data_IF_214138417219
#
_entry.id   IF_214138417219
#
_cell.length_a   1.000
_cell.length_b   1.000
_cell.length_c   1.000
_cell.angle_alpha   90.00
_cell.angle_beta   90.00
_cell.angle_gamma   90.00
#
_symmetry.space_group_name_H-M   'P 1'
#
loop_
_entity.id
_entity.type
_entity.pdbx_description
1 polymer ?
#
# COMPACT_ATOMS: atom_id res chain seq x y z
N UNK A 1 17.59 -54.92 61.10
CA UNK A 1 16.79 -53.62 61.28
C UNK A 1 17.42 -52.87 59.53
N UNK A 2 16.50 -53.11 58.86
CA UNK A 2 16.61 -53.00 57.57
C UNK A 2 15.81 -51.48 56.54
N UNK A 3 16.57 -50.49 57.17
CA UNK A 3 16.11 -48.98 56.39
C UNK A 3 15.88 -49.16 55.01
N UNK A 4 14.51 -48.63 54.96
CA UNK A 4 13.83 -48.81 53.81
C UNK A 4 13.91 -47.25 52.87
N UNK A 5 14.96 -46.73 51.91
CA UNK A 5 15.31 -45.70 51.04
C UNK A 5 13.65 -45.58 50.20
N UNK A 6 12.69 -44.46 50.51
CA UNK A 6 11.89 -44.58 48.95
C UNK A 6 12.52 -43.08 48.48
N UNK A 7 12.77 -43.94 47.11
CA UNK A 7 13.10 -42.33 46.12
C UNK A 7 11.75 -41.71 44.90
N UNK A 8 11.09 -40.76 46.07
CA UNK A 8 10.32 -40.13 45.09
C UNK A 8 10.82 -39.43 44.03
N UNK A 9 10.38 -39.77 42.99
CA UNK A 9 10.99 -39.02 41.56
C UNK A 9 9.94 -38.59 41.18
N UNK A 10 10.19 -36.69 41.48
CA UNK A 10 9.09 -36.10 41.34
C UNK A 10 9.29 -35.58 39.59
N UNK A 11 8.91 -36.20 38.26
CA UNK A 11 8.55 -35.95 37.55
C UNK A 11 8.18 -34.12 37.33
N UNK A 12 8.92 -32.71 37.37
CA UNK A 12 8.45 -31.59 37.23
C UNK A 12 8.03 -31.87 35.41
N UNK A 13 7.16 -31.57 34.94
CA UNK A 13 6.09 -31.88 33.89
C UNK A 13 6.84 -29.79 33.91
N UNK A 14 7.70 -29.57 32.90
CA UNK A 14 7.65 -28.07 32.66
C UNK A 14 6.90 -27.92 31.53
N UNK A 15 5.43 -27.32 31.61
CA UNK A 15 4.78 -26.53 31.07
C UNK A 15 5.36 -25.37 30.50
N UNK A 16 6.08 -25.49 29.39
CA UNK A 16 6.06 -24.01 28.49
C UNK A 16 5.21 -23.62 28.08
N UNK A 17 5.17 -22.58 28.53
CA UNK A 17 4.06 -21.42 28.44
C UNK A 17 4.45 -21.04 26.70
N UNK A 18 3.57 -21.59 26.07
CA UNK A 18 3.52 -21.41 24.63
C UNK A 18 2.79 -19.64 24.65
N UNK A 19 3.87 -18.94 24.65
CA UNK A 19 3.47 -17.57 24.86
C UNK A 19 2.83 -17.42 23.25
N UNK A 20 1.60 -16.84 23.31
CA UNK A 20 0.87 -16.81 21.86
C UNK A 20 1.83 -15.62 20.73
N UNK A 21 2.29 -15.58 20.09
CA UNK A 21 3.00 -14.34 19.14
C UNK A 21 1.81 -13.51 19.05
N UNK A 22 2.16 -12.12 19.89
CA UNK A 22 1.35 -11.24 19.83
C UNK A 22 1.60 -10.58 18.24
N UNK A 23 0.60 -10.59 17.28
CA UNK A 23 0.28 -9.93 16.12
C UNK A 23 0.14 -8.65 16.15
N UNK A 24 1.24 -7.99 15.68
CA UNK A 24 1.26 -6.45 15.46
C UNK A 24 0.26 -6.53 14.10
N UNK A 25 -0.73 -5.10 14.35
CA UNK A 25 -1.07 -4.32 12.76
C UNK A 25 0.02 -3.46 12.07
N UNK A 26 0.33 -3.51 10.94
CA UNK A 26 1.39 -3.50 10.03
C UNK A 26 0.71 -2.80 8.86
N UNK A 27 1.18 -1.49 8.37
CA UNK A 27 1.20 -1.06 7.34
C UNK A 27 1.41 -1.20 6.48
N UNK A 28 1.29 -1.36 4.97
CA UNK A 28 2.30 -1.47 4.12
C UNK A 28 3.33 -0.18 3.81
N UNK A 29 4.64 -0.93 3.23
CA UNK A 29 5.29 0.53 2.91
C UNK A 29 4.74 1.58 1.66
N UNK A 30 4.67 2.53 1.40
CA UNK A 30 3.83 3.51 1.18
C UNK A 30 5.33 3.66 -0.42
N UNK A 31 4.60 2.99 -1.48
CA UNK A 31 4.97 3.09 -3.07
C UNK A 31 5.17 4.76 -3.50
N UNK A 32 6.33 5.08 -3.87
CA UNK A 32 5.85 6.87 -4.29
C UNK A 32 6.25 6.46 -5.50
N UNK A 33 5.82 7.45 -6.70
CA UNK A 33 6.52 8.02 -7.97
C UNK A 33 6.37 9.65 -8.17
N UNK A 34 7.45 9.72 -8.78
CA UNK A 34 7.87 11.03 -8.78
C UNK A 34 7.81 11.75 -10.40
N UNK A 35 7.64 12.56 -10.57
CA UNK A 35 7.81 13.26 -11.88
C UNK A 35 8.03 14.67 -12.23
N UNK A 36 9.11 15.38 -12.58
CA UNK A 36 9.34 16.33 -12.50
C UNK A 36 9.73 16.74 -14.10
N UNK A 37 8.15 17.77 -14.23
CA UNK A 37 8.01 18.13 -15.47
C UNK A 37 8.66 20.21 -16.14
N UNK A 38 9.49 20.43 -15.31
CA UNK A 38 10.42 21.36 -15.74
C UNK A 38 9.06 22.84 -15.69
N UNK A 39 9.59 23.69 -16.28
CA UNK A 39 8.55 24.91 -16.59
C UNK A 39 7.01 24.81 -17.53
N UNK A 40 6.25 25.71 -17.16
CA UNK A 40 5.17 25.15 -17.93
C UNK A 40 4.50 26.51 -17.73
N UNK A 41 4.00 27.08 -18.99
CA UNK A 41 3.29 27.61 -19.75
C UNK A 41 1.92 28.23 -19.32
N UNK A 42 1.41 29.22 -19.15
CA UNK A 42 -0.10 29.17 -18.69
C UNK A 42 -0.76 29.94 -20.29
N UNK A 43 -1.88 29.77 -20.33
CA UNK A 43 -2.67 30.37 -21.26
C UNK A 43 -3.63 31.69 -19.88
N UNK A 44 -4.73 32.61 -20.71
CA UNK A 44 -4.82 33.66 -20.57
C UNK A 44 -5.81 33.38 -19.00
N UNK A 45 -6.62 31.93 -18.72
CA UNK A 45 -7.02 31.54 -18.49
C UNK A 45 -6.52 30.48 -17.17
N UNK A 46 -5.03 30.88 -16.91
CA UNK A 46 -4.46 30.22 -15.81
C UNK A 46 -4.29 28.15 -16.13
N UNK A 47 -4.12 27.89 -17.32
CA UNK A 47 -4.10 26.18 -17.67
C UNK A 47 -2.87 26.01 -18.34
N UNK A 48 -2.25 25.15 -17.90
CA UNK A 48 -0.97 25.01 -18.75
C UNK A 48 -1.34 24.35 -20.39
N UNK A 49 -0.27 25.17 -21.43
CA UNK A 49 -0.67 25.09 -22.58
C UNK A 49 -0.14 23.98 -23.22
N UNK A 50 0.68 23.18 -22.96
CA UNK A 50 1.21 21.82 -23.11
C UNK A 50 0.59 20.89 -23.06
N UNK A 51 1.12 19.79 -24.32
CA UNK A 51 0.66 18.76 -24.34
C UNK A 51 1.06 17.91 -23.45
N UNK A 52 2.14 17.64 -22.52
CA UNK A 52 2.41 17.36 -21.43
C UNK A 52 2.34 18.24 -20.75
N UNK A 53 1.71 18.06 -19.20
CA UNK A 53 1.33 18.78 -18.24
C UNK A 53 1.37 18.27 -17.18
N UNK A 54 0.93 19.25 -16.21
CA UNK A 54 0.96 18.51 -14.63
C UNK A 54 -0.55 17.80 -14.64
N UNK A 55 -1.31 17.07 -15.32
CA UNK A 55 -2.66 16.40 -15.49
C UNK A 55 -2.35 15.46 -16.08
N UNK A 56 -1.85 15.68 -17.21
CA UNK A 56 -1.38 14.57 -18.10
C UNK A 56 -0.53 13.34 -17.39
N UNK A 57 0.70 14.25 -16.66
CA UNK A 57 1.10 13.05 -16.30
C UNK A 57 1.07 12.57 -15.25
N UNK A 58 0.10 13.07 -14.27
CA UNK A 58 -0.84 12.59 -12.80
C UNK A 58 -1.73 11.56 -13.63
N UNK A 59 -2.31 11.38 -14.16
CA UNK A 59 -2.96 10.58 -15.16
C UNK A 59 -2.17 9.49 -15.60
N UNK A 60 -1.70 9.79 -16.16
CA UNK A 60 -0.51 8.59 -16.56
C UNK A 60 0.46 7.61 -15.33
N UNK A 61 0.61 8.67 -14.03
CA UNK A 61 1.07 7.83 -12.84
C UNK A 61 0.25 7.14 -12.67
N UNK A 62 -1.05 7.91 -12.47
CA UNK A 62 -2.16 7.10 -11.36
C UNK A 62 -2.45 5.71 -11.95
N UNK A 63 -2.46 5.37 -13.29
CA UNK A 63 -3.10 4.09 -13.78
C UNK A 63 -1.72 3.05 -12.86
N UNK A 64 -0.64 3.65 -12.85
CA UNK A 64 -0.01 2.23 -12.00
C UNK A 64 -0.44 1.62 -10.75
N UNK A 65 -1.10 0.64 -10.93
CA UNK A 65 -1.61 0.18 -9.45
C UNK A 65 -0.85 -0.05 -8.73
N UNK A 66 0.59 -0.17 -8.86
CA UNK A 66 2.12 -0.64 -8.01
C UNK A 66 2.16 0.97 -6.99
N UNK A 67 1.56 1.89 -7.12
CA UNK A 67 2.54 3.19 -7.26
C UNK A 67 0.98 3.33 -5.82
N UNK A 68 1.12 4.26 -4.73
CA UNK A 68 0.02 4.28 -3.39
C UNK A 68 0.19 5.80 -3.57
N UNK A 69 1.32 6.53 -4.02
CA UNK A 69 1.81 7.96 -3.83
C UNK A 69 2.04 8.46 -5.14
N UNK A 70 1.85 9.36 -5.90
CA UNK A 70 2.17 10.05 -6.75
C UNK A 70 2.38 11.47 -7.09
N UNK A 71 3.72 12.19 -7.08
CA UNK A 71 4.12 13.61 -7.04
C UNK A 71 4.33 14.00 -8.50
N UNK A 72 3.89 14.71 -8.73
CA UNK A 72 4.35 15.80 -9.80
C UNK A 72 4.34 17.19 -9.65
N UNK A 73 5.61 17.40 -10.35
CA UNK A 73 6.21 19.17 -9.82
C UNK A 73 6.39 20.06 -11.10
N UNK A 74 6.18 20.94 -11.27
CA UNK A 74 6.65 21.83 -12.16
C UNK A 74 7.08 23.60 -11.62
N UNK A 75 7.05 24.15 -12.55
CA UNK A 75 7.47 25.69 -12.60
C UNK A 75 6.70 26.64 -13.14
N UNK A 76 5.32 26.84 -12.43
CA UNK A 76 4.46 27.61 -13.47
C UNK A 76 5.20 29.18 -13.97
N UNK A 77 4.95 29.62 -15.05
CA UNK A 77 5.53 30.63 -15.10
C UNK A 77 4.16 31.62 -15.55
N UNK A 78 4.12 32.78 -15.35
CA UNK A 78 3.01 33.69 -15.35
C UNK A 78 3.47 35.20 -14.87
N UNK A 79 3.67 35.88 -16.40
CA UNK A 79 3.93 37.21 -16.51
C UNK A 79 5.22 37.71 -15.40
N UNK A 80 6.28 36.96 -15.58
CA UNK A 80 7.15 37.28 -15.58
C UNK A 80 7.86 36.83 -14.06
N UNK A 81 7.04 36.28 -13.36
CA UNK A 81 7.16 35.49 -12.35
C UNK A 81 7.03 34.07 -12.84
N UNK A 82 7.88 33.21 -11.22
CA UNK A 82 8.06 32.02 -11.51
C UNK A 82 7.13 31.47 -10.02
N UNK A 83 6.32 30.33 -10.17
CA UNK A 83 5.96 29.43 -9.03
C UNK A 83 6.19 28.32 -9.21
N UNK A 84 6.82 27.59 -8.32
CA UNK A 84 7.18 26.03 -8.17
C UNK A 84 6.23 25.55 -7.66
N UNK A 85 5.55 24.58 -8.08
CA UNK A 85 4.23 23.71 -8.03
C UNK A 85 4.35 22.39 -7.95
N UNK A 86 3.49 21.74 -6.93
CA UNK A 86 3.17 20.47 -6.87
C UNK A 86 1.78 19.96 -7.30
N UNK A 87 1.86 18.23 -7.05
CA UNK A 87 0.50 17.49 -7.32
C UNK A 87 0.87 16.74 -6.05
N UNK A 88 0.39 16.25 -5.31
CA UNK A 88 0.87 14.69 -4.68
C UNK A 88 -0.47 14.41 -4.14
N UNK A 89 -1.21 12.83 -5.14
CA UNK A 89 -1.82 12.52 -4.93
C UNK A 89 -1.53 11.13 -4.15
N UNK A 90 -2.60 10.99 -2.92
CA UNK A 90 -2.26 9.29 -2.27
C UNK A 90 -4.19 8.48 -2.37
N UNK A 91 -3.52 7.32 -3.19
CA UNK A 91 -4.80 6.76 -3.28
C UNK A 91 -5.12 5.69 -2.13
N UNK A 92 -4.27 5.76 -1.08
CA UNK A 92 -5.14 5.25 0.01
C UNK A 92 -6.10 5.97 0.57
N UNK A 93 -5.43 7.18 0.79
CA UNK A 93 -6.00 8.21 1.23
C UNK A 93 -7.07 9.17 1.08
N UNK A 94 -7.08 8.87 -0.49
CA UNK A 94 -8.06 9.19 -1.70
C UNK A 94 -8.02 10.97 -1.62
N UNK A 95 -6.90 11.47 -1.44
CA UNK A 95 -6.71 13.09 -1.37
C UNK A 95 -6.05 13.25 -2.20
N UNK A 96 -5.90 14.39 -3.40
CA UNK A 96 -5.06 15.30 -3.61
C UNK A 96 -4.30 16.75 -3.09
N UNK A 97 -3.38 17.02 -3.31
CA UNK A 97 -2.82 18.30 -2.38
C UNK A 97 -2.43 18.96 -3.79
N UNK A 98 -2.45 19.94 -4.19
CA UNK A 98 -2.15 21.23 -4.61
C UNK A 98 -1.09 21.98 -3.90
N UNK A 99 0.28 22.06 -3.71
CA UNK A 99 1.00 22.88 -3.27
C UNK A 99 2.04 23.87 -4.01
N UNK A 100 1.98 25.02 -3.83
CA UNK A 100 3.05 25.91 -3.93
C UNK A 100 4.47 25.88 -3.13
N UNK A 101 5.27 24.58 -3.50
CA UNK A 101 6.37 25.08 -3.02
C UNK A 101 7.24 25.67 -2.50
N UNK A 102 7.43 27.12 -2.79
CA UNK A 102 8.00 28.52 -2.03
C UNK A 102 6.97 29.03 -1.41
N UNK A 103 5.91 28.68 -1.19
CA UNK A 103 5.03 29.37 -0.01
C UNK A 103 4.66 28.73 1.26
N UNK A 104 4.85 27.55 0.67
CA UNK A 104 4.57 25.82 1.34
C UNK A 104 2.58 26.46 1.45
N UNK A 105 1.72 26.85 0.75
CA UNK A 105 0.38 26.99 0.59
C UNK A 105 -0.24 25.62 0.27
N UNK A 106 -0.76 24.73 0.72
CA UNK A 106 -1.17 23.06 0.26
C UNK A 106 -2.71 23.62 0.30
N UNK A 107 -3.26 23.09 -0.87
CA UNK A 107 -4.85 23.26 -1.12
C UNK A 107 -5.18 21.49 -1.07
N UNK A 108 -6.01 21.14 -0.21
CA UNK A 108 -6.29 19.56 -0.20
C UNK A 108 -7.08 19.65 -0.36
N UNK A 109 -7.64 18.29 -1.45
CA UNK A 109 -8.97 17.57 -1.95
C UNK A 109 -9.20 16.58 -1.22
N UNK A 110 -10.54 16.42 -0.87
CA UNK A 110 -10.36 14.84 0.09
C UNK A 110 -11.85 14.05 -1.17
N UNK A 111 -11.47 12.78 -0.91
CA UNK A 111 -12.50 12.03 -1.32
C UNK A 111 -12.48 11.75 -3.20
N UNK A 112 -11.34 11.92 -3.38
CA UNK A 112 -10.62 12.32 -4.77
C UNK A 112 -10.75 10.60 -4.74
N UNK A 113 -11.17 9.93 -5.35
CA UNK A 113 -11.13 8.74 -5.98
C UNK A 113 -10.24 8.36 -6.87
N UNK A 114 -9.73 7.12 -7.72
CA UNK A 114 -8.82 7.05 -8.89
C UNK A 114 -9.99 7.68 -10.28
N UNK A 115 -10.60 6.75 -10.08
CA UNK A 115 -12.05 6.88 -11.27
C UNK A 115 -12.55 8.10 -11.30
N UNK A 116 -13.04 8.68 -10.49
CA UNK A 116 -13.25 10.25 -9.68
C UNK A 116 -12.67 11.38 -10.84
N UNK A 117 -11.14 11.39 -10.31
CA UNK A 117 -9.92 12.16 -11.16
C UNK A 117 -9.88 11.64 -12.32
N UNK A 118 -9.81 10.81 -12.67
CA UNK A 118 -9.38 10.26 -13.93
C UNK A 118 -10.43 10.45 -14.88
N UNK A 119 -12.03 10.85 -14.67
CA UNK A 119 -13.30 10.78 -15.70
C UNK A 119 -13.22 12.47 -15.06
N UNK A 120 -12.90 13.34 -14.02
CA UNK A 120 -12.87 14.75 -14.03
C UNK A 120 -12.03 15.02 -15.08
N UNK A 121 -10.79 14.79 -15.21
CA UNK A 121 -9.94 14.87 -16.16
C UNK A 121 -10.03 14.75 -17.78
N UNK A 122 -10.73 13.87 -17.98
CA UNK A 122 -11.19 13.40 -19.46
C UNK A 122 -12.56 14.71 -19.85
N UNK A 123 -13.16 14.50 -18.80
CA UNK A 123 -14.25 15.85 -19.13
C UNK A 123 -14.34 17.36 -19.43
N UNK A 124 -12.50 17.25 -19.43
CA UNK A 124 -12.25 19.29 -20.33
C UNK A 124 -12.48 19.98 -18.86
N UNK A 125 -12.68 19.68 -18.36
CA UNK A 125 -12.82 20.41 -16.52
C UNK A 125 -11.36 20.72 -16.49
N UNK A 126 -10.76 22.18 -15.76
CA UNK A 126 -9.30 22.25 -15.62
C UNK A 126 -9.08 23.21 -14.56
N UNK A 127 -10.24 23.44 -13.33
CA UNK A 127 -9.41 23.99 -12.54
C UNK A 127 -10.53 23.08 -11.05
N UNK A 128 -9.27 22.76 -10.27
CA UNK A 128 -9.82 21.57 -9.02
C UNK A 128 -11.15 22.15 -8.21
N UNK A 129 -10.53 23.90 -8.16
CA UNK A 129 -11.27 24.47 -7.12
C UNK A 129 -12.64 24.82 -7.91
N UNK A 130 -12.80 25.62 -8.80
CA UNK A 130 -13.66 26.29 -9.38
C UNK A 130 -14.98 25.23 -10.21
N UNK A 131 -14.26 23.72 -10.46
CA UNK A 131 -15.19 23.14 -11.27
C UNK A 131 -15.33 22.05 -10.07
N UNK A 132 -15.08 21.92 -9.03
CA UNK A 132 -16.03 21.03 -7.84
C UNK A 132 -15.40 19.73 -7.52
N UNK A 133 -13.98 19.60 -7.47
CA UNK A 133 -13.14 17.79 -7.75
C UNK A 133 -14.05 17.28 -6.97
N UNK A 134 -14.28 17.53 -5.20
CA UNK A 134 -14.59 16.59 -4.53
C UNK A 134 -15.82 16.38 -4.87
N UNK A 135 -16.97 17.33 -4.93
CA UNK A 135 -18.20 16.93 -5.35
C UNK A 135 -18.55 16.52 -6.66
N UNK A 136 -17.45 16.43 -7.96
CA UNK A 136 -17.57 15.40 -9.06
C UNK A 136 -16.82 13.94 -8.57
N UNK A 137 -16.07 13.99 -7.85
CA UNK A 137 -15.58 12.53 -7.19
C UNK A 137 -16.77 11.77 -6.71
N UNK A 138 -17.36 12.84 -6.07
CA UNK A 138 -18.45 11.92 -4.82
C UNK A 138 -19.39 10.82 -5.66
N UNK A 139 -19.57 11.69 -6.85
CA UNK A 139 -20.29 10.12 -7.92
C UNK A 139 -19.66 8.53 -8.15
N UNK A 140 -18.64 8.75 -7.64
CA UNK A 140 -17.20 7.46 -8.27
C UNK A 140 -17.21 6.87 -6.86
N UNK A 141 -17.33 7.65 -5.63
CA UNK A 141 -17.47 6.74 -4.76
C UNK A 141 -18.14 5.52 -4.20
N UNK A 142 -19.13 4.99 -4.57
CA UNK A 142 -19.50 3.91 -4.11
C UNK A 142 -19.00 2.54 -5.13
N UNK A 143 -18.49 3.38 -6.54
CA UNK A 143 -17.81 2.33 -7.58
C UNK A 143 -16.45 1.99 -7.53
N UNK A 144 -15.61 2.65 -6.06
CA UNK A 144 -14.32 2.12 -5.80
C UNK A 144 -14.36 1.78 -4.27
N UNK A 145 -15.82 2.06 -3.58
CA UNK A 145 -15.34 0.93 -2.33
C UNK A 145 -16.57 -0.21 -2.96
N UNK A 146 -16.24 -1.51 -3.36
CA UNK A 146 -16.32 -2.32 -3.40
C UNK A 146 -15.79 -3.00 -2.13
N UNK A 147 -17.03 -3.77 -0.93
CA UNK A 147 -17.27 -4.13 -0.31
C UNK A 147 -16.14 -5.05 0.26
N UNK A 148 -15.29 -4.63 1.03
CA UNK A 148 -14.17 -5.72 1.32
C UNK A 148 -14.32 -7.07 1.32
N UNK A 149 -13.75 -8.18 0.75
CA UNK A 149 -14.19 -9.59 0.83
C UNK A 149 -14.21 -10.40 2.61
N UNK A 150 -14.30 -11.42 2.97
CA UNK A 150 -14.16 -11.63 4.44
C UNK A 150 -13.04 -11.90 4.40
N UNK A 151 -12.34 -11.23 6.03
CA UNK A 151 -11.60 -11.60 6.27
C UNK A 151 -10.84 -12.75 6.07
N UNK A 152 -9.50 -12.63 5.70
CA UNK A 152 -8.81 -13.80 5.93
C UNK A 152 -8.36 -14.39 7.32
N UNK A 153 -8.60 -16.07 7.38
CA UNK A 153 -8.62 -16.27 8.27
C UNK A 153 -7.10 -16.25 8.97
N UNK A 154 -6.45 -16.15 10.33
CA UNK A 154 -5.11 -16.15 10.85
C UNK A 154 -5.18 -17.07 12.26
N UNK A 155 -4.25 -18.20 11.83
CA UNK A 155 -4.24 -18.59 13.09
C UNK A 155 -3.21 -17.97 13.94
N UNK A 156 -3.62 -17.73 15.05
CA UNK A 156 -3.83 -16.87 16.73
C UNK A 156 -2.17 -17.54 17.11
N UNK A 157 -1.98 -18.64 16.55
CA UNK A 157 -1.16 -19.76 17.39
C UNK A 157 0.23 -19.99 16.77
N UNK A 158 0.16 -19.62 15.64
CA UNK A 158 1.05 -19.26 14.50
C UNK A 158 1.39 -18.24 13.66
N UNK A 159 0.14 -17.30 14.04
CA UNK A 159 0.04 -16.07 13.11
C UNK A 159 -0.03 -16.26 11.22
N UNK A 160 -0.13 -17.89 10.91
CA UNK A 160 -0.39 -18.67 9.52
C UNK A 160 -1.31 -17.51 8.89
N UNK A 161 -1.47 -17.49 7.45
CA UNK A 161 -2.49 -17.08 6.67
C UNK A 161 -2.69 -17.85 5.79
N UNK A 162 -3.87 -18.97 5.65
CA UNK A 162 -3.97 -19.87 4.65
C UNK A 162 -3.68 -19.64 3.06
N UNK A 163 -4.37 -18.44 2.86
CA UNK A 163 -4.24 -17.97 1.30
C UNK A 163 -2.46 -17.70 1.33
N UNK A 164 -1.83 -16.80 2.18
CA UNK A 164 -0.46 -16.66 1.97
C UNK A 164 0.49 -17.85 2.19
N UNK A 165 -0.10 -19.00 2.60
CA UNK A 165 1.32 -20.20 2.84
C UNK A 165 0.83 -20.54 1.73
N UNK A 166 -0.23 -20.91 1.40
CA UNK A 166 -0.72 -21.51 -0.32
C UNK A 166 -0.01 -20.84 -1.50
N UNK A 167 -0.01 -19.82 -1.09
CA UNK A 167 0.79 -18.74 -2.50
C UNK A 167 2.35 -18.47 -2.15
N UNK A 168 2.87 -19.02 -1.21
CA UNK A 168 4.31 -19.10 -1.32
C UNK A 168 4.86 -20.41 -1.28
N UNK A 169 4.03 -21.55 -1.00
CA UNK A 169 3.77 -22.90 -1.19
C UNK A 169 4.12 -22.96 -2.76
N UNK A 170 3.31 -22.62 -3.36
CA UNK A 170 2.71 -22.44 -4.58
C UNK A 170 4.25 -21.79 -5.85
N UNK A 171 5.11 -21.25 -4.95
CA UNK A 171 6.42 -20.80 -5.71
C UNK A 171 7.74 -21.35 -5.50
N UNK A 172 7.79 -22.03 -4.51
CA UNK A 172 8.73 -22.71 -3.57
C UNK A 172 8.96 -24.09 -4.42
N UNK A 173 10.25 -24.25 -4.94
CA UNK A 173 10.79 -25.52 -5.45
C UNK A 173 10.50 -26.72 -4.49
N UNK A 174 10.22 -26.56 -3.23
CA UNK A 174 9.89 -27.74 -2.34
C UNK A 174 9.46 -26.92 -1.01
N UNK A 175 8.25 -27.13 -1.05
CA UNK A 175 7.34 -27.02 0.06
C UNK A 175 7.71 -27.12 1.37
N UNK A 176 8.22 -28.43 1.28
CA UNK A 176 8.72 -28.63 2.94
C UNK A 176 9.70 -28.09 3.27
N UNK A 177 10.08 -26.99 2.62
CA UNK A 177 11.48 -26.29 3.34
C UNK A 177 11.02 -24.73 3.40
N UNK A 178 10.01 -24.38 3.87
CA UNK A 178 9.50 -22.69 4.06
C UNK A 178 9.17 -23.24 5.22
N UNK A 179 10.12 -22.30 5.83
CA UNK A 179 9.49 -21.13 7.43
C UNK A 179 9.38 -20.14 7.20
N UNK A 180 7.70 -20.45 8.09
CA UNK A 180 7.62 -18.93 8.48
C UNK A 180 8.40 -18.45 9.90
N UNK A 181 9.15 -17.45 9.93
CA UNK A 181 9.32 -16.73 10.91
C UNK A 181 8.97 -15.99 11.92
N UNK A 182 7.96 -14.92 11.11
CA UNK A 182 6.74 -13.65 11.84
C UNK A 182 6.15 -13.11 10.71
N UNK A 183 5.16 -12.74 11.48
CA UNK A 183 3.58 -12.06 10.84
C UNK A 183 3.43 -11.54 11.67
N UNK A 184 2.23 -10.28 10.40
CA UNK A 184 2.06 -9.02 10.72
C UNK A 184 0.27 -9.82 11.42
N UNK A 185 -0.53 -9.02 12.23
CA UNK A 185 -1.92 -9.24 11.87
C UNK A 185 -2.47 -8.78 10.73
N UNK A 186 -3.86 -9.61 10.43
CA UNK A 186 -4.43 -9.06 8.74
C UNK A 186 -5.07 -8.24 9.44
N UNK A 187 -4.96 -6.76 8.31
CA UNK A 187 -5.31 -5.43 8.46
C UNK A 187 -5.93 -4.91 6.88
N UNK A 188 -6.90 -4.26 6.93
CA UNK A 188 -7.73 -3.69 6.05
C UNK A 188 -6.61 -2.46 5.62
N UNK A 189 -6.45 -2.41 3.77
CA UNK A 189 -5.96 -1.49 3.45
C UNK A 189 -6.59 -1.04 2.09
N UNK A 190 -7.27 -0.09 2.44
CA UNK A 190 -8.41 0.77 1.56
C UNK A 190 -9.57 -0.57 0.90
N UNK A 191 -9.49 -1.53 -0.21
CA UNK A 191 -10.51 -2.37 -0.84
C UNK A 191 -9.48 -3.69 -1.38
N UNK A 192 -8.33 -3.85 0.27
CA UNK A 192 -7.76 -5.07 0.14
C UNK A 192 -7.60 -5.44 1.36
N UNK A 193 -6.73 -6.66 1.97
CA UNK A 193 -6.63 -7.37 3.17
C UNK A 193 -4.85 -7.08 3.06
N UNK A 194 -4.35 -6.66 3.91
CA UNK A 194 -2.98 -6.78 3.68
C UNK A 194 -2.52 -7.81 5.17
N UNK A 195 -1.36 -8.40 5.21
CA UNK A 195 -0.30 -9.22 6.06
C UNK A 195 0.91 -9.10 5.31
N UNK A 196 2.09 -8.88 6.46
CA UNK A 196 3.46 -9.11 6.40
C UNK A 196 3.54 -10.87 6.59
N UNK A 197 4.22 -11.36 6.05
CA UNK A 197 5.27 -12.33 6.67
C UNK A 197 6.91 -12.46 6.34
N UNK A 198 7.31 -13.17 6.86
CA UNK A 198 8.81 -13.39 6.69
C UNK A 198 8.92 -14.54 7.04
N UNK A 199 9.95 -14.80 6.23
CA UNK A 199 9.79 -17.19 5.93
C UNK A 199 11.20 -17.18 5.09
N UNK A 200 11.66 -18.30 5.67
CA UNK A 200 12.82 -18.82 4.98
C UNK A 200 12.27 -20.12 3.57
N UNK A 201 12.96 -19.91 2.55
CA UNK A 201 12.91 -21.08 1.90
C UNK A 201 14.54 -21.69 1.26
N UNK A 202 14.22 -22.62 0.59
CA UNK A 202 15.59 -23.13 -0.06
C UNK A 202 15.81 -22.95 -1.90
N UNK A 203 16.23 -21.89 -2.48
CA UNK A 203 15.87 -21.67 -3.67
C UNK A 203 16.41 -22.75 -4.54
N UNK A 204 16.09 -22.39 -5.91
CA UNK A 204 16.56 -23.58 -7.02
C UNK A 204 17.76 -23.96 -7.03
N UNK A 205 18.62 -23.26 -6.67
CA UNK A 205 20.44 -23.47 -6.32
C UNK A 205 20.77 -23.94 -4.94
N UNK A 206 19.75 -24.60 -4.47
CA UNK A 206 20.10 -25.08 -2.73
C UNK A 206 20.21 -24.10 -1.71
N UNK A 207 20.63 -22.60 -2.18
CA UNK A 207 20.80 -21.83 -1.37
C UNK A 207 18.98 -21.38 0.24
N UNK A 208 19.75 -21.34 1.11
CA UNK A 208 18.34 -21.01 2.09
C UNK A 208 18.72 -19.34 1.75
N UNK A 209 17.29 -18.70 1.79
CA UNK A 209 16.92 -17.46 1.10
C UNK A 209 15.89 -17.50 2.10
N UNK A 210 15.98 -16.20 3.10
CA UNK A 210 15.31 -14.94 3.50
C UNK A 210 14.06 -14.35 2.46
N UNK A 211 13.02 -14.37 2.99
CA UNK A 211 11.90 -13.17 2.21
C UNK A 211 11.03 -12.50 3.94
N UNK A 212 11.43 -11.27 3.53
CA UNK A 212 10.10 -10.52 4.24
C UNK A 212 9.76 -9.78 3.33
N UNK A 213 7.97 -10.30 3.08
CA UNK A 213 7.14 -9.70 1.81
C UNK A 213 5.44 -9.05 2.70
N UNK A 214 4.91 -8.26 2.26
CA UNK A 214 3.52 -7.54 2.45
C UNK A 214 2.87 -7.80 1.65
N UNK A 215 1.68 -8.68 1.49
CA UNK A 215 1.02 -9.39 0.49
C UNK A 215 -0.23 -8.72 0.90
N UNK A 216 -1.13 -8.23 -0.13
CA UNK A 216 -2.43 -8.26 -0.62
C UNK A 216 -3.00 -9.71 -0.86
N UNK A 217 -4.24 -8.93 -0.46
CA UNK A 217 -4.86 -10.41 -0.82
C UNK A 217 -6.74 -9.52 -0.91
N UNK A 218 -7.07 -10.17 -2.14
CA UNK A 218 -8.40 -9.67 -2.74
C UNK A 218 -9.37 -10.87 -3.34
N UNK A 219 -10.46 -11.15 -2.52
CA UNK A 219 -11.78 -12.26 -3.82
C UNK A 219 -10.65 -13.64 -2.88
N UNK A 220 -10.38 -14.30 -1.99
CA UNK A 220 -9.07 -14.92 -1.60
C UNK A 220 -8.01 -15.39 -1.88
N UNK A 221 -7.22 -14.39 -2.63
CA UNK A 221 -6.21 -14.83 -3.51
C UNK A 221 -5.11 -13.29 -3.03
N UNK A 222 -3.66 -13.85 -3.21
CA UNK A 222 -3.04 -13.14 -2.94
C UNK A 222 -2.79 -12.63 -3.90
N UNK A 223 -3.34 -11.27 -4.89
CA UNK A 223 -3.50 -9.90 -5.64
C UNK A 223 -2.12 -9.53 -6.05
N UNK A 224 -1.13 -9.05 -5.03
CA UNK A 224 0.47 -8.54 -5.54
C UNK A 224 1.05 -8.66 -4.03
N UNK A 225 2.33 -8.35 -4.37
CA UNK A 225 3.07 -8.50 -3.19
C UNK A 225 3.88 -7.25 -3.66
N UNK A 226 4.88 -7.30 -1.90
CA UNK A 226 5.46 -5.91 -1.96
C UNK A 226 6.80 -6.63 -1.12
N UNK A 227 8.42 -6.20 -1.28
CA UNK A 227 9.64 -6.68 -0.78
C UNK A 227 9.55 -5.42 0.31
N UNK A 228 9.83 -5.62 1.58
CA UNK A 228 9.54 -4.91 2.57
C UNK A 228 11.37 -5.07 3.20
N UNK A 229 11.73 -3.85 3.32
CA UNK A 229 13.46 -4.24 3.47
C UNK A 229 13.51 -3.63 5.18
#
# INVERSE_FOLDING_TARGET
>A
MKKLILFVFLCFSVCVACANPELKEELPPVVKAESKLGALTLDKYGNSVEQINERTELLNLIRNDTVDVVEVSWVMKSNGSTKPMKLVYDKRARTLKKICTKTNEVREFKNVGRLGLCDFFHSGRRSFEKDGLEAYCQKYFSFESAPLAPKPEQDLSTGNVKIVCDYVNGIANDTSNVKYLEWSAVTAVASEWYVRAKFTYINASGVETTRNLGFFIRDGKVFRTIGIK
#
